data_IF_958799337212
#
_entry.id   IF_958799337212
#
_cell.length_a   1.000
_cell.length_b   1.000
_cell.length_c   1.000
_cell.angle_alpha   90.00
_cell.angle_beta   90.00
_cell.angle_gamma   90.00
#
_symmetry.space_group_name_H-M   'P 1'
#
loop_
_entity.id
_entity.type
_entity.pdbx_description
1 polymer ?
#
# COMPACT_ATOMS: atom_id res chain seq x y z
N UNK A 1 12.86 3.13 -21.64
CA UNK A 1 13.04 4.03 -20.64
C UNK A 1 12.23 3.69 -19.67
N UNK A 2 11.92 3.95 -18.26
CA UNK A 2 11.58 3.60 -17.06
C UNK A 2 10.19 4.68 -17.01
N UNK A 3 9.46 3.95 -16.99
CA UNK A 3 8.01 4.37 -16.38
C UNK A 3 8.05 4.68 -14.95
N UNK A 4 7.84 5.90 -14.32
CA UNK A 4 7.54 5.62 -12.96
C UNK A 4 6.01 5.99 -12.64
N UNK A 5 4.91 5.28 -11.83
CA UNK A 5 3.35 5.52 -11.97
C UNK A 5 3.36 6.01 -10.61
N UNK A 6 3.36 7.29 -10.11
CA UNK A 6 3.19 8.11 -9.08
C UNK A 6 2.04 8.96 -8.80
N UNK A 7 2.63 10.01 -7.94
CA UNK A 7 1.51 11.09 -7.35
C UNK A 7 2.84 12.38 -7.53
N UNK A 8 2.05 13.63 -7.39
CA UNK A 8 3.45 14.80 -7.29
C UNK A 8 3.75 14.48 -5.91
N UNK A 9 3.04 14.93 -5.04
CA UNK A 9 3.22 14.69 -3.27
C UNK A 9 4.04 13.36 -2.94
N UNK A 10 4.81 12.75 -4.02
CA UNK A 10 5.12 11.29 -3.04
C UNK A 10 6.92 11.61 -3.65
N UNK A 11 7.76 12.34 -2.56
CA UNK A 11 9.22 12.87 -2.73
C UNK A 11 10.09 11.63 -3.24
N UNK A 12 9.76 10.26 -3.31
CA UNK A 12 10.41 8.90 -2.80
C UNK A 12 11.02 8.80 -4.16
N UNK A 13 10.35 9.07 -5.34
CA UNK A 13 10.67 9.31 -6.77
C UNK A 13 11.69 10.17 -7.21
N UNK A 14 11.94 10.59 -6.85
CA UNK A 14 12.81 11.76 -7.10
C UNK A 14 13.95 11.73 -6.96
N UNK A 15 15.10 11.27 -5.62
CA UNK A 15 16.48 10.40 -5.60
C UNK A 15 16.91 9.55 -6.48
N UNK A 16 15.40 8.74 -7.09
CA UNK A 16 15.96 7.82 -7.90
C UNK A 16 16.02 8.21 -9.09
N UNK A 17 14.94 9.03 -9.55
CA UNK A 17 15.07 9.67 -11.30
C UNK A 17 16.23 9.83 -11.26
N UNK A 18 16.53 11.12 -10.09
CA UNK A 18 18.15 12.04 -10.62
C UNK A 18 19.30 10.69 -10.60
N UNK A 19 19.32 9.69 -9.57
CA UNK A 19 20.26 8.35 -9.71
C UNK A 19 20.30 8.02 -11.18
N UNK A 20 18.91 7.44 -11.43
CA UNK A 20 18.76 7.09 -12.89
C UNK A 20 19.26 7.50 -13.79
N UNK A 21 19.11 9.30 -13.97
CA UNK A 21 19.56 10.11 -15.13
C UNK A 21 20.58 10.16 -14.92
N UNK A 22 21.75 10.29 -14.20
CA UNK A 22 23.32 10.35 -14.00
C UNK A 22 23.58 9.05 -14.43
N UNK A 23 22.91 7.91 -14.41
CA UNK A 23 23.07 6.96 -15.38
C UNK A 23 23.54 6.91 -16.60
N UNK A 24 22.63 7.29 -17.22
CA UNK A 24 22.49 7.54 -18.79
C UNK A 24 20.88 7.02 -18.75
N UNK A 25 20.26 6.42 -17.90
CA UNK A 25 18.70 6.02 -17.89
C UNK A 25 17.76 7.18 -18.01
N UNK A 26 17.09 6.68 -19.12
CA UNK A 26 15.71 7.72 -19.25
C UNK A 26 14.46 7.42 -18.35
N UNK A 27 14.02 8.18 -18.27
CA UNK A 27 12.98 7.75 -16.51
C UNK A 27 11.31 8.77 -17.21
N UNK A 28 10.36 8.55 -17.25
CA UNK A 28 9.38 8.94 -17.44
C UNK A 28 8.46 8.83 -16.17
N UNK A 29 8.30 10.19 -15.66
CA UNK A 29 7.41 9.77 -14.34
C UNK A 29 5.77 10.66 -14.84
N UNK A 30 4.95 9.52 -14.39
CA UNK A 30 3.48 10.05 -14.70
C UNK A 30 2.92 10.18 -12.95
N UNK A 31 2.39 11.28 -13.14
CA UNK A 31 1.86 11.47 -11.86
C UNK A 31 0.42 11.37 -12.05
N UNK A 32 -0.32 10.81 -11.40
CA UNK A 32 -1.47 9.61 -12.00
C UNK A 32 -2.67 11.04 -11.68
N UNK A 33 -2.89 11.72 -10.57
CA UNK A 33 -3.87 12.77 -9.77
C UNK A 33 -3.96 14.01 -11.19
N UNK A 34 -2.50 14.08 -11.80
CA UNK A 34 -2.75 15.07 -12.45
C UNK A 34 -2.77 14.65 -13.94
N UNK A 35 -3.39 13.57 -14.63
CA UNK A 35 -3.73 12.84 -15.77
C UNK A 35 -4.44 13.78 -16.74
N UNK A 36 -5.34 14.61 -16.76
CA UNK A 36 -5.84 15.40 -17.42
C UNK A 36 -5.57 16.84 -17.78
N UNK A 37 -4.22 17.24 -16.18
CA UNK A 37 -3.62 18.43 -16.26
C UNK A 37 -2.61 19.00 -17.30
N UNK A 38 -1.66 18.02 -16.78
CA UNK A 38 0.03 17.65 -17.34
C UNK A 38 0.35 16.83 -18.13
N UNK A 39 -0.86 16.18 -18.83
CA UNK A 39 -0.69 14.99 -19.94
C UNK A 39 -1.66 15.27 -21.20
N UNK A 40 -1.11 14.87 -21.79
CA UNK A 40 -1.53 14.38 -23.47
C UNK A 40 -1.45 12.78 -23.32
N UNK A 41 -2.42 12.12 -23.84
CA UNK A 41 -2.29 10.98 -24.25
C UNK A 41 -2.96 10.13 -25.04
N UNK A 42 -2.39 9.00 -26.14
CA UNK A 42 -3.38 8.48 -26.69
C UNK A 42 -2.96 7.16 -27.02
N UNK A 43 -3.81 6.63 -26.69
CA UNK A 43 -4.12 5.25 -27.30
C UNK A 43 -4.83 4.85 -28.92
N UNK A 44 -4.07 3.74 -29.81
CA UNK A 44 -4.33 3.34 -30.75
C UNK A 44 -4.71 2.19 -30.78
N UNK A 45 -5.18 1.59 -31.91
CA UNK A 45 -5.47 0.15 -31.97
C UNK A 45 -5.92 -0.32 -33.34
N UNK A 46 -5.04 -0.24 -34.17
CA UNK A 46 -5.48 -0.79 -35.56
C UNK A 46 -5.23 -2.24 -36.00
N UNK A 47 -5.40 -2.85 -37.25
CA UNK A 47 -5.08 -3.95 -37.33
C UNK A 47 -3.54 -4.72 -37.79
N UNK A 48 -2.71 -3.54 -37.66
CA UNK A 48 -1.23 -3.98 -37.38
C UNK A 48 -0.47 -3.35 -36.26
N UNK A 49 -1.24 -2.42 -35.56
CA UNK A 49 -0.32 -1.57 -34.27
C UNK A 49 -1.42 -1.07 -33.51
N UNK A 50 -0.78 -1.31 -32.05
CA UNK A 50 -1.44 -1.45 -30.99
C UNK A 50 -0.30 -0.41 -29.74
N UNK A 51 -0.34 0.50 -29.66
CA UNK A 51 0.69 1.30 -28.49
C UNK A 51 -0.08 2.27 -27.73
N UNK A 52 0.57 3.05 -27.17
CA UNK A 52 -0.16 4.38 -26.73
C UNK A 52 1.25 5.40 -26.36
N UNK A 53 0.88 6.09 -26.49
CA UNK A 53 1.79 7.54 -26.35
C UNK A 53 1.24 8.48 -24.87
N UNK A 54 2.22 8.98 -24.45
CA UNK A 54 2.20 9.72 -22.98
C UNK A 54 2.81 10.95 -23.37
N UNK A 55 2.32 12.39 -22.98
CA UNK A 55 3.63 13.38 -23.35
C UNK A 55 3.28 13.69 -22.24
N UNK A 56 3.91 14.60 -21.17
CA UNK A 56 4.15 15.39 -20.60
C UNK A 56 4.23 17.12 -21.13
N UNK A 57 3.24 18.01 -20.70
CA UNK A 57 3.09 18.91 -21.31
C UNK A 57 4.08 19.78 -20.34
N UNK A 58 4.33 20.16 -19.26
CA UNK A 58 5.05 20.62 -18.97
C UNK A 58 6.66 20.82 -19.39
N UNK A 59 7.01 19.54 -19.72
CA UNK A 59 8.61 19.66 -19.91
C UNK A 59 8.94 19.01 -21.12
N UNK A 60 8.03 18.67 -21.83
CA UNK A 60 7.74 18.14 -23.33
C UNK A 60 8.20 16.95 -23.48
N UNK A 61 8.44 15.84 -22.63
CA UNK A 61 9.18 14.47 -22.19
C UNK A 61 7.84 13.45 -22.85
N UNK A 62 8.31 12.45 -23.58
CA UNK A 62 7.21 11.54 -24.29
C UNK A 62 7.77 10.23 -23.77
N UNK A 63 6.79 9.61 -23.98
CA UNK A 63 7.15 7.92 -23.92
C UNK A 63 6.07 7.32 -24.67
N UNK A 64 6.18 6.13 -26.20
CA UNK A 64 5.57 5.01 -26.03
C UNK A 64 5.28 4.12 -25.37
N UNK A 65 4.50 3.09 -25.12
CA UNK A 65 4.50 2.14 -24.70
C UNK A 65 5.51 1.15 -25.10
N UNK A 66 5.56 1.00 -26.42
CA UNK A 66 6.79 0.22 -27.16
C UNK A 66 8.15 0.75 -26.55
N UNK A 67 8.57 1.60 -25.76
CA UNK A 67 10.03 1.95 -25.30
C UNK A 67 9.64 1.88 -23.94
N UNK A 68 8.57 1.47 -23.34
CA UNK A 68 8.46 1.36 -21.64
C UNK A 68 9.68 0.03 -21.42
N UNK A 69 10.40 -0.23 -20.78
CA UNK A 69 11.53 -1.49 -20.79
C UNK A 69 11.27 -1.53 -19.16
N UNK A 70 10.95 -0.88 -18.29
CA UNK A 70 10.58 -1.33 -17.05
C UNK A 70 10.19 -0.40 -16.11
N UNK A 71 9.11 -0.63 -15.05
CA UNK A 71 7.41 0.27 -14.65
C UNK A 71 8.29 0.01 -13.12
N UNK A 72 7.95 1.30 -12.31
CA UNK A 72 7.88 1.26 -10.95
C UNK A 72 6.36 2.02 -10.23
N UNK A 73 5.82 0.90 -10.41
CA UNK A 73 4.11 1.20 -9.75
C UNK A 73 4.38 1.93 -8.33
N UNK A 74 4.16 3.01 -8.07
CA UNK A 74 4.84 3.19 -6.87
C UNK A 74 3.51 3.66 -6.00
N UNK A 75 2.91 5.10 -6.16
CA UNK A 75 1.74 5.53 -5.29
C UNK A 75 0.61 6.27 -6.35
N UNK A 76 0.26 5.36 -7.48
CA UNK A 76 -0.97 5.98 -8.11
C UNK A 76 -1.85 6.55 -7.48
N UNK A 77 -2.66 7.53 -7.56
CA UNK A 77 -3.51 8.39 -6.73
C UNK A 77 -4.93 8.28 -8.24
N UNK A 78 -6.33 8.19 -7.96
CA UNK A 78 -7.08 8.67 -9.04
C UNK A 78 -6.78 9.78 -9.48
N UNK A 79 -7.06 10.10 -10.82
CA UNK A 79 -7.20 11.62 -11.09
C UNK A 79 -8.14 12.39 -10.55
N UNK A 80 -7.86 13.55 -10.10
CA UNK A 80 -8.63 14.61 -9.15
C UNK A 80 -7.96 15.68 -9.92
N UNK A 81 -7.05 16.14 -10.44
CA UNK A 81 -7.22 17.21 -11.38
C UNK A 81 -7.61 17.49 -12.53
N UNK A 82 -8.61 18.61 -12.66
CA UNK A 82 -9.47 18.43 -14.02
C UNK A 82 -8.55 20.19 -14.45
N UNK A 83 -8.79 19.96 -16.03
CA UNK A 83 -8.44 21.35 -16.82
C UNK A 83 -9.25 22.30 -16.56
N UNK A 84 -10.71 21.80 -16.22
CA UNK A 84 -12.11 22.83 -16.14
C UNK A 84 -12.69 22.15 -15.38
N UNK A 85 -13.37 23.36 -14.08
CA UNK A 85 -14.82 23.30 -13.74
C UNK A 85 -16.11 22.70 -14.38
N UNK A 86 -16.58 21.59 -14.00
CA UNK A 86 -18.05 22.15 -14.75
C UNK A 86 -19.03 21.50 -13.29
N UNK A 87 -20.17 20.41 -13.71
CA UNK A 87 -21.11 20.40 -12.76
C UNK A 87 -20.49 18.89 -11.89
N UNK A 88 -20.54 18.27 -10.49
CA UNK A 88 -20.18 17.54 -9.81
C UNK A 88 -20.84 15.86 -10.44
N UNK A 89 -21.66 15.93 -11.54
CA UNK A 89 -21.88 15.09 -12.15
C UNK A 89 -20.80 14.62 -13.20
N UNK A 90 -20.92 16.06 -13.88
CA UNK A 90 -19.84 15.41 -14.97
C UNK A 90 -18.64 15.26 -14.47
N UNK A 91 -17.72 16.08 -13.60
CA UNK A 91 -16.60 16.09 -12.93
C UNK A 91 -16.16 14.90 -12.72
N UNK A 92 -17.03 14.04 -12.12
CA UNK A 92 -17.26 12.50 -11.19
C UNK A 92 -17.03 11.68 -12.76
N UNK A 93 -17.56 11.98 -13.62
CA UNK A 93 -17.48 11.27 -14.79
C UNK A 93 -16.26 11.33 -15.44
N UNK A 94 -15.91 12.31 -15.67
CA UNK A 94 -14.21 12.99 -16.18
C UNK A 94 -13.14 12.10 -15.76
N UNK A 95 -13.49 11.94 -14.00
CA UNK A 95 -12.38 11.18 -13.24
C UNK A 95 -12.62 9.83 -13.65
N UNK A 96 -13.58 9.08 -13.58
CA UNK A 96 -14.11 8.12 -13.92
C UNK A 96 -13.41 7.06 -15.11
N UNK A 97 -13.87 8.41 -16.54
CA UNK A 97 -12.77 8.09 -17.64
C UNK A 97 -11.43 7.70 -17.57
N UNK A 98 -10.79 8.47 -16.68
CA UNK A 98 -9.29 9.35 -16.87
C UNK A 98 -8.76 7.81 -15.62
N UNK A 99 -9.61 7.21 -14.97
CA UNK A 99 -9.51 6.35 -13.86
C UNK A 99 -9.49 4.72 -14.96
N UNK A 100 -10.57 4.95 -16.09
CA UNK A 100 -10.54 3.49 -17.22
C UNK A 100 -9.27 3.64 -17.45
N UNK A 101 -8.97 4.35 -18.27
CA UNK A 101 -7.71 4.95 -19.29
C UNK A 101 -6.01 4.18 -18.19
N UNK A 102 -5.94 4.71 -16.97
CA UNK A 102 -4.90 4.61 -15.66
C UNK A 102 -5.54 2.69 -15.96
N UNK A 103 -6.08 2.35 -15.96
CA UNK A 103 -6.21 1.00 -14.97
C UNK A 103 -6.01 -0.02 -16.60
N UNK A 104 -6.37 0.92 -17.69
CA UNK A 104 -6.01 -0.09 -19.00
C UNK A 104 -4.50 -0.17 -19.01
N UNK A 105 -3.81 1.16 -18.64
CA UNK A 105 -2.49 1.26 -18.75
C UNK A 105 -1.63 0.74 -18.28
N UNK A 106 -2.32 0.48 -16.75
CA UNK A 106 -1.10 -0.48 -15.86
C UNK A 106 -1.47 -2.16 -16.54
N UNK A 107 -2.70 -2.13 -16.92
CA UNK A 107 -3.62 -3.49 -17.50
C UNK A 107 -2.20 -3.85 -18.43
N UNK A 108 -1.86 -3.07 -19.54
CA UNK A 108 -1.06 -3.31 -20.72
C UNK A 108 0.27 -3.87 -20.42
N UNK A 109 1.01 -3.11 -19.47
CA UNK A 109 2.09 -2.78 -18.87
C UNK A 109 2.53 -4.36 -18.32
N UNK A 110 1.28 -5.30 -18.05
CA UNK A 110 1.90 -6.03 -17.04
C UNK A 110 2.85 -6.80 -17.27
N UNK A 111 3.13 -7.62 -18.42
CA UNK A 111 4.36 -8.12 -18.49
C UNK A 111 5.58 -7.65 -18.99
N UNK A 112 5.70 -6.07 -18.55
CA UNK A 112 6.90 -5.04 -18.44
C UNK A 112 7.34 -5.63 -16.73
N UNK A 113 8.99 -6.21 -16.82
CA UNK A 113 9.71 -5.76 -16.04
C UNK A 113 8.94 -4.86 -14.76
N UNK A 114 8.70 -5.14 -13.72
CA UNK A 114 7.96 -4.00 -12.95
C UNK A 114 8.69 -4.37 -11.27
N UNK A 115 8.49 -2.61 -10.80
CA UNK A 115 9.06 -2.72 -9.21
C UNK A 115 7.46 -2.38 -8.47
N UNK A 116 6.77 -2.83 -7.52
CA UNK A 116 5.20 -3.42 -7.19
C UNK A 116 4.63 -4.01 -8.38
N UNK A 117 3.41 -4.59 -8.02
CA UNK A 117 2.78 -5.12 -8.85
C UNK A 117 1.59 -4.28 -9.42
N UNK A 118 1.31 -4.27 -10.50
CA UNK A 118 0.32 -3.30 -11.25
C UNK A 118 -0.84 -4.04 -11.39
N UNK A 119 -0.97 -5.35 -11.15
CA UNK A 119 -2.00 -6.20 -11.27
C UNK A 119 -2.70 -6.84 -9.45
N UNK A 120 -1.11 -7.38 -8.72
CA UNK A 120 -1.75 -8.17 -7.41
C UNK A 120 -1.53 -6.79 -7.13
N UNK A 121 -1.15 -5.92 -6.99
CA UNK A 121 -0.94 -5.23 -5.35
C UNK A 121 -2.21 -5.01 -4.52
N UNK A 122 -3.64 -4.82 -5.22
CA UNK A 122 -4.62 -4.73 -4.76
C UNK A 122 -5.10 -6.12 -3.64
N UNK A 123 -4.86 -6.82 -4.70
CA UNK A 123 -5.17 -8.26 -3.77
C UNK A 123 -3.81 -8.80 -2.69
N UNK A 124 -2.57 -8.21 -3.15
CA UNK A 124 -1.93 -8.19 -1.84
C UNK A 124 -2.12 -7.06 -1.26
N UNK A 125 -2.86 -6.46 -0.91
CA UNK A 125 -3.28 -5.98 0.31
C UNK A 125 -4.29 -6.17 1.26
N UNK A 126 -4.53 -7.19 0.63
CA UNK A 126 -5.55 -7.79 1.62
C UNK A 126 -5.12 -8.66 2.70
N UNK A 127 -5.35 -8.26 3.83
CA UNK A 127 -4.92 -8.85 5.34
C UNK A 127 -5.53 -10.02 5.24
N UNK A 128 -6.36 -10.42 5.74
CA UNK A 128 -6.77 -11.91 5.17
C UNK A 128 -6.09 -13.07 4.28
N UNK A 129 -5.65 -12.74 3.21
CA UNK A 129 -4.55 -13.23 2.31
C UNK A 129 -3.43 -13.43 2.96
N UNK A 130 -2.82 -12.10 2.93
CA UNK A 130 -1.42 -12.06 4.14
C UNK A 130 -1.16 -12.99 4.88
N UNK A 131 -2.17 -13.26 5.77
CA UNK A 131 -2.21 -14.11 7.19
C UNK A 131 -2.23 -15.30 6.69
N UNK A 132 -2.87 -15.67 5.44
CA UNK A 132 -2.94 -16.75 4.92
C UNK A 132 -1.62 -17.47 4.30
N UNK A 133 -1.16 -16.42 3.43
CA UNK A 133 -0.03 -16.94 2.80
C UNK A 133 1.46 -16.75 3.50
N UNK A 134 1.35 -16.38 4.86
CA UNK A 134 2.58 -15.86 5.88
C UNK A 134 2.40 -17.77 6.63
N UNK A 135 1.06 -18.07 6.60
CA UNK A 135 1.00 -19.55 7.55
C UNK A 135 1.37 -20.59 6.87
N UNK A 136 1.28 -20.28 5.42
CA UNK A 136 1.73 -21.25 4.45
C UNK A 136 3.18 -21.45 4.22
N UNK A 137 3.87 -20.44 4.25
CA UNK A 137 5.00 -20.25 4.27
C UNK A 137 5.90 -20.61 5.36
N UNK A 138 5.25 -20.60 6.60
CA UNK A 138 5.87 -20.89 7.59
C UNK A 138 6.44 -20.02 8.75
N UNK A 139 5.58 -18.48 8.50
CA UNK A 139 6.02 -17.52 9.31
C UNK A 139 4.76 -17.73 10.10
N UNK A 140 5.32 -17.30 11.49
CA UNK A 140 4.23 -17.60 12.81
C UNK A 140 3.74 -16.52 12.64
N UNK A 141 1.99 -16.23 12.15
CA UNK A 141 1.30 -15.00 12.89
C UNK A 141 0.10 -15.60 13.84
N UNK A 142 -0.36 -14.19 14.56
CA UNK A 142 -0.82 -14.27 15.72
C UNK A 142 -2.17 -14.74 15.17
N UNK A 143 -2.66 -15.61 15.86
CA UNK A 143 -4.61 -15.84 15.67
C UNK A 143 -5.16 -14.45 15.51
N UNK A 144 -6.17 -15.24 14.72
CA UNK A 144 -7.12 -13.77 13.91
C UNK A 144 -8.20 -13.92 13.74
N UNK A 145 -9.25 -13.18 14.14
CA UNK A 145 -10.77 -13.20 13.65
C UNK A 145 -11.03 -12.22 12.72
N UNK A 146 -11.85 -12.21 12.00
CA UNK A 146 -12.93 -11.56 11.25
C UNK A 146 -13.75 -11.74 10.66
N UNK A 147 -15.10 -11.16 11.71
CA UNK A 147 -16.22 -11.09 11.94
C UNK A 147 -17.10 -9.14 12.08
N UNK A 148 -18.17 -9.75 11.22
CA UNK A 148 -19.07 -8.82 11.76
C UNK A 148 -20.60 -9.19 12.80
N UNK A 149 -20.15 -10.15 13.50
CA UNK A 149 -20.96 -10.71 14.45
C UNK A 149 -20.38 -10.72 15.98
N UNK A 150 -21.06 -9.89 16.48
CA UNK A 150 -20.44 -9.65 18.35
C UNK A 150 -20.14 -11.14 18.90
N UNK A 151 -20.53 -12.12 18.63
CA UNK A 151 -20.48 -13.51 19.38
C UNK A 151 -19.50 -13.78 18.86
N UNK A 152 -19.02 -13.67 17.40
CA UNK A 152 -17.72 -14.64 17.07
C UNK A 152 -16.79 -13.58 17.70
N UNK A 153 -16.39 -11.78 18.06
CA UNK A 153 -15.72 -11.54 18.66
C UNK A 153 -15.38 -12.05 19.76
N UNK A 154 -16.27 -12.04 20.37
CA UNK A 154 -16.38 -11.84 22.16
C UNK A 154 -15.83 -13.59 22.14
N UNK A 155 -16.03 -15.01 21.25
CA UNK A 155 -15.70 -16.06 21.63
C UNK A 155 -14.22 -16.14 20.99
N UNK A 156 -13.59 -15.17 20.25
CA UNK A 156 -12.20 -14.85 19.67
C UNK A 156 -11.76 -14.78 21.19
N UNK A 157 -11.54 -13.27 21.50
CA UNK A 157 -10.98 -12.31 22.85
C UNK A 157 -11.18 -12.93 23.72
N UNK A 158 -12.24 -13.83 24.16
CA UNK A 158 -12.14 -14.42 25.88
C UNK A 158 -10.88 -15.77 25.57
N UNK A 159 -10.60 -16.30 24.70
CA UNK A 159 -9.65 -17.20 24.59
C UNK A 159 -8.26 -16.31 24.98
N UNK A 160 -8.30 -14.82 25.47
CA UNK A 160 -7.26 -14.38 25.46
C UNK A 160 -7.32 -13.40 26.27
N UNK A 161 -5.82 -12.83 27.23
CA UNK A 161 -5.85 -11.71 28.31
C UNK A 161 -5.94 -10.89 27.43
N UNK A 162 -5.02 -10.31 26.50
CA UNK A 162 -5.56 -9.41 25.32
C UNK A 162 -5.27 -9.82 23.83
N UNK A 163 -6.09 -8.81 23.47
CA UNK A 163 -5.99 -8.61 22.07
C UNK A 163 -5.87 -7.34 21.30
N UNK A 164 -5.90 -7.37 20.18
CA UNK A 164 -5.49 -6.24 19.51
C UNK A 164 -6.42 -6.35 17.99
N UNK A 165 -7.03 -5.02 17.99
CA UNK A 165 -7.99 -4.13 17.03
C UNK A 165 -6.83 -3.45 15.97
N UNK A 166 -7.33 -3.96 14.76
CA UNK A 166 -6.66 -3.42 13.67
C UNK A 166 -7.59 -2.76 12.27
N UNK A 167 -7.01 -1.58 11.96
CA UNK A 167 -8.10 -1.81 10.61
C UNK A 167 -7.77 -2.32 9.61
N UNK A 168 -8.63 -2.76 8.71
CA UNK A 168 -8.68 -3.90 7.52
C UNK A 168 -7.84 -3.08 5.87
N UNK A 169 -8.43 -1.83 5.95
CA UNK A 169 -8.00 -1.64 4.45
C UNK A 169 -7.22 -0.37 4.74
N UNK A 170 -7.95 0.77 5.13
CA UNK A 170 -7.62 2.34 5.50
C UNK A 170 -7.11 2.34 6.98
N UNK A 171 -6.62 3.17 7.33
CA UNK A 171 -6.10 3.61 8.65
C UNK A 171 -5.90 5.03 8.89
N UNK A 172 -6.42 5.42 7.48
CA UNK A 172 -6.72 6.81 7.57
C UNK A 172 -7.98 7.18 7.33
N UNK A 173 -9.15 8.08 8.37
CA UNK A 173 -10.46 8.45 7.93
C UNK A 173 -10.37 10.39 7.94
N UNK A 174 -10.73 10.91 6.54
CA UNK A 174 -10.79 12.12 6.23
C UNK A 174 -12.21 12.45 6.75
N UNK A 175 -12.46 13.09 7.88
CA UNK A 175 -13.50 14.41 8.15
C UNK A 175 -13.47 15.45 7.41
N UNK A 176 -15.00 15.26 6.77
CA UNK A 176 -15.05 16.33 6.03
C UNK A 176 -15.62 17.71 6.82
N UNK A 177 -16.49 17.59 7.33
CA UNK A 177 -16.68 17.99 8.88
C UNK A 177 -15.61 18.85 9.18
N UNK A 178 -14.41 18.89 9.64
CA UNK A 178 -13.67 19.61 10.21
C UNK A 178 -12.00 19.81 9.62
N UNK A 179 -12.41 18.89 8.54
CA UNK A 179 -11.17 18.76 7.29
C UNK A 179 -9.92 18.53 8.29
N UNK A 180 -10.17 17.41 8.86
CA UNK A 180 -9.32 16.71 9.61
C UNK A 180 -9.05 15.17 9.30
N UNK A 181 -7.64 14.82 9.28
CA UNK A 181 -7.38 13.09 8.73
C UNK A 181 -7.17 12.48 10.36
N UNK A 182 -7.72 11.49 10.31
CA UNK A 182 -7.84 10.57 11.96
C UNK A 182 -6.98 9.27 11.28
N UNK A 183 -5.60 9.18 11.78
CA UNK A 183 -4.89 7.95 12.22
C UNK A 183 -5.77 6.79 12.88
N UNK A 184 -6.24 5.73 12.26
CA UNK A 184 -6.76 4.21 12.77
C UNK A 184 -5.29 3.86 13.22
N UNK A 185 -4.89 3.39 14.38
CA UNK A 185 -3.70 3.05 14.86
C UNK A 185 -4.17 1.39 15.48
N UNK A 186 -2.95 0.30 15.40
CA UNK A 186 -3.14 -1.08 16.32
C UNK A 186 -3.95 -0.40 17.77
N UNK A 187 -5.12 -1.00 18.31
CA UNK A 187 -5.36 -0.85 19.76
C UNK A 187 -5.26 -2.09 20.44
N UNK A 188 -4.73 -2.28 21.98
CA UNK A 188 -4.85 -3.04 22.48
C UNK A 188 -5.92 -3.21 23.54
N UNK A 189 -6.32 -4.19 23.75
CA UNK A 189 -8.01 -4.06 24.56
C UNK A 189 -7.95 -5.89 25.12
N UNK A 190 -9.22 -5.93 25.39
CA UNK A 190 -9.45 -7.41 26.41
C UNK A 190 -11.22 -7.27 25.69
N UNK A 191 -11.45 -8.83 26.48
CA UNK A 191 -12.75 -8.73 25.67
C UNK A 191 -13.68 -7.72 26.89
N UNK A 192 -13.55 -7.44 27.87
CA UNK A 192 -14.29 -6.38 28.47
C UNK A 192 -14.99 -5.44 27.93
N UNK A 193 -14.05 -5.03 27.00
CA UNK A 193 -14.25 -3.43 26.12
C UNK A 193 -15.33 -3.67 25.09
N UNK A 194 -15.97 -5.04 24.64
CA UNK A 194 -16.78 -5.38 23.94
C UNK A 194 -18.34 -5.31 24.42
N UNK A 195 -18.30 -5.70 25.76
CA UNK A 195 -19.75 -6.24 26.66
C UNK A 195 -20.84 -5.02 26.61
N UNK A 196 -20.55 -3.82 26.58
CA UNK A 196 -21.36 -2.82 26.35
C UNK A 196 -21.51 -2.46 24.57
N UNK A 197 -20.69 -2.40 23.96
CA UNK A 197 -20.61 -2.41 22.60
C UNK A 197 -22.22 -2.80 21.85
N UNK A 198 -22.93 -2.17 21.55
CA UNK A 198 -24.42 -3.11 21.11
C UNK A 198 -23.97 -3.29 19.55
N UNK A 199 -25.13 -4.89 19.71
CA UNK A 199 -24.72 -5.27 18.76
C UNK A 199 -24.95 -4.79 16.96
N UNK A 200 -25.72 -3.61 16.99
CA UNK A 200 -25.70 -3.55 15.96
C UNK A 200 -24.13 -2.57 15.35
N UNK A 201 -23.39 -2.20 16.46
CA UNK A 201 -22.09 -1.60 15.64
C UNK A 201 -20.62 -2.79 15.16
N UNK A 202 -21.41 -3.79 15.50
CA UNK A 202 -20.64 -4.97 15.08
C UNK A 202 -21.11 -5.29 13.55
N UNK A 203 -22.29 -5.35 13.32
CA UNK A 203 -23.26 -5.30 12.03
C UNK A 203 -22.83 -4.21 10.55
N UNK A 204 -22.21 -2.95 11.21
CA UNK A 204 -21.84 -2.21 10.50
C UNK A 204 -20.63 -2.16 9.54
N UNK A 205 -19.57 -2.81 9.92
CA UNK A 205 -18.27 -3.02 9.59
C UNK A 205 -17.98 -4.47 9.95
N UNK A 206 -16.72 -4.88 9.37
CA UNK A 206 -16.23 -6.32 9.75
C UNK A 206 -14.92 -5.88 11.20
N UNK A 207 -15.17 -6.26 11.86
CA UNK A 207 -14.18 -6.35 12.96
C UNK A 207 -12.83 -7.46 12.87
N UNK A 208 -11.48 -6.15 12.82
CA UNK A 208 -10.08 -7.66 12.68
C UNK A 208 -9.87 -7.57 13.48
N UNK A 209 -9.64 -8.20 14.43
CA UNK A 209 -8.92 -8.81 16.14
C UNK A 209 -7.88 -9.93 15.98
N UNK A 210 -7.11 -9.78 16.53
CA UNK A 210 -5.78 -10.68 16.81
C UNK A 210 -5.55 -10.82 18.30
N UNK A 211 -5.22 -11.68 18.82
CA UNK A 211 -4.02 -11.92 19.84
C UNK A 211 -3.10 -11.08 20.16
N UNK A 212 -2.87 -10.52 20.99
CA UNK A 212 -1.57 -9.62 21.53
C UNK A 212 -0.66 -10.80 21.75
N UNK A 213 0.72 -10.09 20.71
CA UNK A 213 2.30 -11.11 20.97
C UNK A 213 3.21 -9.73 21.40
N UNK A 214 3.33 -10.14 22.86
CA UNK A 214 4.81 -9.37 23.36
C UNK A 214 5.73 -9.51 22.44
N UNK A 215 6.52 -8.54 22.31
CA UNK A 215 7.57 -8.33 21.02
C UNK A 215 8.69 -7.51 21.90
N UNK A 216 10.10 -8.01 21.83
CA UNK A 216 10.83 -7.20 22.10
C UNK A 216 11.76 -6.43 21.33
N UNK A 217 11.01 -6.46 19.99
CA UNK A 217 11.34 -5.24 18.79
C UNK A 217 10.09 -5.54 17.61
N UNK A 218 10.40 -4.79 17.09
CA UNK A 218 9.92 -4.67 15.37
C UNK A 218 10.90 -4.92 14.05
N UNK A 219 10.68 -5.69 13.19
CA UNK A 219 11.28 -5.41 12.19
C UNK A 219 10.60 -4.90 11.31
N UNK A 220 11.03 -4.03 10.22
CA UNK A 220 10.77 -3.52 8.89
C UNK A 220 11.55 -4.46 8.01
N UNK A 221 11.22 -4.88 7.11
CA UNK A 221 11.63 -5.99 6.16
C UNK A 221 11.58 -5.81 4.68
N UNK A 222 12.27 -4.95 4.10
CA UNK A 222 11.81 -4.74 2.58
C UNK A 222 12.53 -5.42 2.06
N UNK A 223 12.06 -6.25 0.94
CA UNK A 223 12.12 -7.14 -0.03
C UNK A 223 12.85 -6.96 -1.74
N UNK A 224 13.89 -6.42 -1.86
CA UNK A 224 13.77 -6.24 -3.53
C UNK A 224 14.61 -7.57 -4.03
N UNK A 225 13.40 -8.45 -5.14
CA UNK A 225 13.52 -9.59 -6.06
C UNK A 225 14.27 -10.62 -4.51
N UNK A 226 15.62 -10.87 -4.59
CA UNK A 226 15.84 -12.08 -3.64
C UNK A 226 16.26 -11.48 -2.49
N UNK A 227 16.83 -10.40 -2.48
CA UNK A 227 17.48 -9.56 -1.50
C UNK A 227 16.67 -8.90 -0.33
N UNK A 228 16.90 -9.20 0.97
CA UNK A 228 16.50 -8.62 2.34
C UNK A 228 17.15 -6.97 2.31
N UNK A 229 16.29 -6.52 2.66
CA UNK A 229 17.13 -4.82 3.88
C UNK A 229 16.06 -4.87 5.04
N UNK A 230 16.54 -5.46 5.99
CA UNK A 230 15.95 -5.43 7.58
C UNK A 230 16.24 -4.09 8.34
N UNK A 231 15.76 -3.62 8.78
CA UNK A 231 15.66 -2.55 9.85
C UNK A 231 15.15 -2.82 11.07
N UNK A 232 15.55 -2.69 12.96
CA UNK A 232 14.95 -3.76 13.88
C UNK A 232 14.50 -2.21 14.28
N UNK A 233 13.53 -2.15 14.76
CA UNK A 233 12.89 -0.88 15.36
C UNK A 233 12.54 -0.85 17.11
N UNK A 234 13.18 -0.24 17.99
CA UNK A 234 13.11 -0.35 19.17
C UNK A 234 12.28 -0.04 19.60
N UNK A 235 10.43 -0.07 19.26
CA UNK A 235 9.86 0.33 20.19
C UNK A 235 9.57 0.51 21.95
N UNK A 236 10.38 -0.82 21.89
CA UNK A 236 9.98 -1.38 23.44
C UNK A 236 11.02 -0.27 24.77
N UNK A 237 11.59 0.27 23.83
CA UNK A 237 12.34 1.76 24.56
C UNK A 237 11.55 2.49 24.95
N UNK A 238 10.67 2.75 24.42
CA UNK A 238 9.32 4.27 24.51
C UNK A 238 8.61 4.08 26.19
N UNK A 239 8.98 5.32 26.68
CA UNK A 239 8.03 5.15 28.12
C UNK A 239 6.91 4.88 27.20
N UNK A 240 6.14 5.44 26.34
CA UNK A 240 4.51 6.00 26.06
C UNK A 240 3.76 4.36 25.90
N UNK A 241 3.20 3.81 25.63
CA UNK A 241 2.92 2.31 25.87
C UNK A 241 1.78 2.25 24.56
N UNK A 242 1.74 3.55 23.88
CA UNK A 242 0.65 3.42 22.35
C UNK A 242 1.76 3.37 21.32
N UNK A 243 3.38 3.96 21.70
CA UNK A 243 4.15 3.66 20.92
C UNK A 243 5.00 2.08 20.96
N UNK A 244 4.79 1.49 22.27
CA UNK A 244 4.77 0.04 22.30
C UNK A 244 4.12 -0.95 21.69
N UNK A 245 2.91 -0.46 21.48
CA UNK A 245 1.82 -1.34 21.11
C UNK A 245 1.77 -1.56 19.21
N UNK A 246 2.05 0.07 18.85
CA UNK A 246 2.55 0.21 17.46
C UNK A 246 2.85 1.33 17.24
N UNK A 247 4.30 1.41 17.18
CA UNK A 247 6.00 1.81 16.62
C UNK A 247 5.32 3.30 15.95
N UNK A 248 4.44 3.31 14.67
CA UNK A 248 4.03 4.42 14.49
C UNK A 248 3.77 5.50 15.04
N UNK A 249 3.06 5.16 16.43
CA UNK A 249 2.91 6.20 17.47
C UNK A 249 4.10 7.13 18.09
N UNK A 250 5.33 6.01 18.16
CA UNK A 250 6.35 6.46 18.70
C UNK A 250 7.04 7.41 17.68
N UNK A 251 7.00 7.95 16.30
CA UNK A 251 8.19 8.24 15.93
C UNK A 251 8.62 9.70 16.07
N UNK A 252 7.73 10.75 17.33
CA UNK A 252 8.31 11.84 17.82
C UNK A 252 8.76 11.54 19.19
N UNK A 253 9.03 10.20 19.68
CA UNK A 253 9.87 10.00 21.12
C UNK A 253 11.04 9.33 20.02
N UNK A 254 11.30 9.53 19.53
CA UNK A 254 12.95 9.22 19.46
C UNK A 254 13.47 7.62 19.33
N UNK A 255 12.46 6.79 18.09
CA UNK A 255 12.41 5.38 17.65
C UNK A 255 14.42 5.61 17.47
N UNK A 256 14.95 4.50 17.96
CA UNK A 256 15.76 3.88 17.86
C UNK A 256 15.88 3.18 16.34
N UNK A 257 16.74 3.18 15.39
CA UNK A 257 16.46 2.11 14.18
C UNK A 257 17.69 1.46 13.94
N UNK A 258 18.11 0.65 13.37
CA UNK A 258 19.36 -0.82 13.69
C UNK A 258 19.37 -1.17 12.29
N UNK A 259 20.33 -1.23 11.46
CA UNK A 259 20.15 -2.83 10.47
C UNK A 259 20.04 -3.83 11.11
N UNK A 260 19.32 -5.05 10.40
CA UNK A 260 19.91 -6.09 11.03
C UNK A 260 20.02 -7.12 10.09
N UNK A 261 20.65 -8.05 10.59
CA UNK A 261 20.92 -9.32 9.71
C UNK A 261 19.96 -10.21 9.69
N UNK A 262 18.70 -10.23 8.77
CA UNK A 262 17.94 -10.87 8.60
C UNK A 262 18.44 -12.42 8.84
N UNK A 263 18.04 -13.72 9.66
CA UNK A 263 18.68 -14.75 9.37
C UNK A 263 18.02 -15.52 7.92
N UNK A 264 18.88 -16.56 7.41
CA UNK A 264 18.19 -16.77 5.59
C UNK A 264 17.10 -18.02 5.61
N UNK A 265 16.56 -18.54 6.90
CA UNK A 265 15.29 -19.35 6.62
C UNK A 265 14.25 -17.96 6.69
N UNK A 266 14.28 -17.00 7.31
CA UNK A 266 13.17 -16.03 7.19
C UNK A 266 13.25 -14.95 5.96
N UNK A 267 14.62 -15.08 5.28
CA UNK A 267 14.45 -14.75 3.92
C UNK A 267 13.74 -15.03 2.54
N UNK A 268 14.20 -16.81 3.24
CA UNK A 268 13.43 -17.84 1.83
C UNK A 268 12.01 -17.34 2.12
N UNK A 269 11.51 -17.67 3.18
CA UNK A 269 10.30 -17.21 3.83
C UNK A 269 9.48 -16.10 3.21
N UNK A 270 10.26 -14.94 2.99
CA UNK A 270 9.40 -13.96 2.75
C UNK A 270 10.19 -13.86 1.02
N UNK A 271 10.95 -14.48 0.65
CA UNK A 271 10.81 -14.30 -1.03
C UNK A 271 9.84 -15.41 -1.20
N UNK A 272 9.51 -16.71 -0.64
CA UNK A 272 8.55 -17.47 -1.08
C UNK A 272 7.16 -16.58 -0.90
N UNK A 273 6.78 -15.59 0.40
CA UNK A 273 5.72 -15.64 0.45
C UNK A 273 5.49 -14.17 -0.84
N UNK A 274 6.71 -13.35 -1.07
CA UNK A 274 6.18 -12.42 -2.33
C UNK A 274 5.78 -13.18 -3.85
N UNK A 275 6.71 -14.67 -3.76
CA UNK A 275 6.29 -15.30 -4.89
C UNK A 275 4.96 -15.62 -5.11
N UNK A 276 4.44 -16.33 -3.85
CA UNK A 276 2.92 -16.62 -3.97
C UNK A 276 1.73 -15.41 -3.75
N UNK A 277 2.20 -14.38 -3.42
CA UNK A 277 1.51 -12.68 -3.76
C UNK A 277 1.37 -12.26 -4.97
N UNK A 278 2.79 -13.24 -6.01
CA UNK A 278 3.04 -12.65 -7.40
C UNK A 278 3.55 -11.06 -7.26
N UNK A 279 4.13 -11.05 -6.29
CA UNK A 279 5.23 -9.96 -6.05
C UNK A 279 6.59 -10.00 -6.08
N UNK A 280 7.44 -8.75 -6.01
CA UNK A 280 8.82 -8.89 -6.22
C UNK A 280 9.56 -7.69 -5.49
N UNK A 281 8.59 -6.97 -4.93
CA UNK A 281 9.03 -5.99 -4.42
C UNK A 281 8.03 -5.97 -2.60
#
# INVERSE_FOLDING_TARGET
MILVITNKEDSHPTPVIQLLTTRGISVFRLNTEALLTDYEFCWQNDAHHCDFTLANIQNGLSVRGTEVTAVWDRRPEPPTELPLQSTEVVDKHNREEALGFLRFLRYYLKDIPSIGSIVYDRVAASKMLQTTIAQQVGLSVPDTCFSNRKADILRFAMQYKEIVLKPIENSNIWNEDNEEEYALYTQKTSSASFHDVPEEAFTQTVSYVQNYVPKAYELRITMVGRRAFACKIDSQCLDEDKGKTDWRQGYDYGLKHEIYNLPQDIADKCIRFLQLMHLNF
#
